data_IF_062968891633
#
_entry.id   IF_062968891633
#
_cell.length_a   1.000
_cell.length_b   1.000
_cell.length_c   1.000
_cell.angle_alpha   90.00
_cell.angle_beta   90.00
_cell.angle_gamma   90.00
#
_symmetry.space_group_name_H-M   'P 1'
#
loop_
_entity.id
_entity.type
_entity.pdbx_description
1 polymer ?
#
# COMPACT_ATOMS: atom_id res chain seq x y z
N UNK A 1 50.20 -6.37 24.45
CA UNK A 1 50.16 -4.86 23.77
C UNK A 1 49.08 -4.15 23.62
N UNK A 2 48.25 -3.71 23.89
CA UNK A 2 46.83 -2.70 24.17
C UNK A 2 46.66 -1.90 22.91
N UNK A 3 46.20 -1.60 21.71
CA UNK A 3 46.47 -0.48 21.06
C UNK A 3 45.75 0.39 21.42
N UNK A 4 46.10 1.50 22.22
CA UNK A 4 45.66 2.84 22.25
C UNK A 4 44.52 3.68 20.99
N UNK A 5 43.56 2.57 20.50
CA UNK A 5 42.88 3.38 19.93
C UNK A 5 42.33 4.74 20.09
N UNK A 6 42.92 6.00 19.51
CA UNK A 6 42.73 7.72 19.92
C UNK A 6 41.12 7.88 20.15
N UNK A 7 40.93 8.50 21.07
CA UNK A 7 39.50 8.86 21.51
C UNK A 7 38.84 9.71 19.96
N UNK A 8 40.17 10.45 19.17
CA UNK A 8 39.52 11.12 17.79
C UNK A 8 39.62 10.43 16.87
N UNK A 9 40.21 8.92 16.77
CA UNK A 9 39.94 8.12 15.62
C UNK A 9 37.99 7.78 15.98
N UNK A 10 37.46 7.36 17.16
CA UNK A 10 36.38 6.77 17.30
C UNK A 10 35.47 8.06 17.22
N UNK A 11 35.30 9.12 17.39
CA UNK A 11 34.64 10.27 16.73
C UNK A 11 34.59 10.70 15.45
N UNK A 12 35.86 10.69 14.80
CA UNK A 12 35.63 10.47 13.24
C UNK A 12 34.93 9.66 12.54
N UNK A 13 35.20 8.22 13.01
CA UNK A 13 34.72 7.20 12.74
C UNK A 13 32.41 7.27 12.89
N UNK A 14 32.50 7.47 14.04
CA UNK A 14 30.89 7.82 14.72
C UNK A 14 30.44 9.04 13.76
N UNK A 15 31.24 10.17 13.37
CA UNK A 15 30.65 11.31 12.82
C UNK A 15 30.11 10.92 11.52
N UNK A 16 31.79 10.28 10.62
CA UNK A 16 31.34 9.60 9.27
C UNK A 16 30.03 8.30 9.09
N UNK A 17 29.93 7.71 10.14
CA UNK A 17 29.44 6.53 10.05
C UNK A 17 27.37 7.40 10.00
N UNK A 18 27.24 8.07 11.25
CA UNK A 18 26.08 9.18 10.83
C UNK A 18 25.36 9.93 9.49
N UNK A 19 26.76 10.90 9.74
CA UNK A 19 26.74 11.00 8.33
C UNK A 19 26.21 9.89 6.83
N UNK A 20 26.77 9.32 6.78
CA UNK A 20 26.73 7.86 5.95
C UNK A 20 25.08 7.03 6.25
N UNK A 21 25.03 7.09 7.50
CA UNK A 21 23.40 6.58 7.45
C UNK A 21 22.18 7.83 7.28
N UNK A 22 22.66 8.97 7.19
CA UNK A 22 21.51 10.08 6.73
C UNK A 22 21.54 10.13 5.12
N UNK A 23 22.58 10.10 4.61
CA UNK A 23 22.77 10.19 3.40
C UNK A 23 21.81 9.05 2.76
N UNK A 24 21.91 7.52 2.94
CA UNK A 24 21.16 6.29 2.69
C UNK A 24 20.26 6.52 3.07
N UNK A 25 19.80 7.14 4.25
CA UNK A 25 17.86 7.54 4.85
C UNK A 25 17.58 8.36 3.29
N UNK A 26 18.39 9.78 3.32
CA UNK A 26 18.20 10.65 2.33
C UNK A 26 17.30 9.62 0.88
N UNK A 27 19.01 9.12 0.21
CA UNK A 27 18.91 8.24 -0.97
C UNK A 27 17.46 7.52 -0.85
N UNK A 28 17.00 6.40 0.34
CA UNK A 28 15.99 5.55 0.76
C UNK A 28 14.97 5.82 0.29
N UNK A 29 14.59 7.38 1.38
CA UNK A 29 13.65 7.64 0.96
C UNK A 29 12.73 8.62 0.12
N UNK A 30 13.34 8.83 -1.11
CA UNK A 30 13.52 9.32 -2.38
C UNK A 30 13.30 8.05 -3.07
N UNK A 31 13.81 7.04 -3.16
CA UNK A 31 13.52 5.73 -3.82
C UNK A 31 12.43 5.31 -3.14
N UNK A 32 12.28 5.16 -2.13
CA UNK A 32 10.65 4.78 -1.51
C UNK A 32 9.68 5.40 -2.07
N UNK A 33 10.03 6.94 -2.03
CA UNK A 33 9.05 7.55 -2.64
C UNK A 33 8.59 7.39 -4.43
N UNK A 34 10.03 7.38 -5.03
CA UNK A 34 9.51 6.93 -6.82
C UNK A 34 9.11 5.71 -6.84
N UNK A 35 9.00 4.89 -5.71
CA UNK A 35 8.67 3.35 -5.92
C UNK A 35 6.52 3.33 -5.75
N UNK A 36 6.27 4.77 -5.97
CA UNK A 36 5.00 5.11 -6.20
C UNK A 36 4.16 4.42 -7.30
N UNK A 37 3.19 3.90 -7.58
CA UNK A 37 2.48 2.87 -8.79
C UNK A 37 1.02 2.79 -8.78
N UNK A 38 0.75 2.70 -9.74
CA UNK A 38 -0.80 2.84 -9.75
C UNK A 38 -1.25 1.25 -9.89
N UNK A 39 -2.15 0.76 -8.82
CA UNK A 39 -2.76 -0.59 -9.10
C UNK A 39 -4.19 -0.51 -9.53
N UNK A 40 -4.24 -1.32 -9.93
CA UNK A 40 -5.43 -2.16 -10.69
C UNK A 40 -6.76 -2.86 -10.16
N UNK A 41 -8.22 -2.15 -10.39
CA UNK A 41 -8.80 -3.34 -9.40
C UNK A 41 -9.46 -3.99 -10.64
N UNK A 42 -9.44 -5.48 -9.62
CA UNK A 42 -9.75 -6.66 -10.56
C UNK A 42 -10.91 -7.43 -9.64
N UNK A 43 -12.17 -7.70 -10.74
CA UNK A 43 -13.31 -8.67 -10.18
C UNK A 43 -13.40 -9.81 -10.32
N UNK A 44 -13.69 -10.18 -9.27
CA UNK A 44 -14.51 -12.27 -8.93
C UNK A 44 -15.99 -11.70 -9.23
N UNK A 45 -16.61 -12.37 -10.11
CA UNK A 45 -17.95 -12.18 -10.20
C UNK A 45 -18.58 -13.28 -9.81
N UNK A 46 -18.40 -14.22 -9.18
CA UNK A 46 -19.30 -15.70 -8.08
C UNK A 46 -18.23 -16.42 -7.76
N UNK A 47 -18.04 -16.64 -6.54
CA UNK A 47 -17.15 -17.82 -5.50
C UNK A 47 -18.35 -18.25 -4.56
N UNK A 48 -17.44 -19.19 -3.93
CA UNK A 48 -17.54 -20.29 -2.14
C UNK A 48 -16.36 -19.48 -1.93
N UNK A 49 -16.93 -18.49 -0.43
CA UNK A 49 -15.65 -18.02 0.22
C UNK A 49 -15.77 -18.74 1.49
N UNK A 50 -14.74 -18.86 2.41
CA UNK A 50 -14.85 -18.84 3.67
C UNK A 50 -14.38 -17.72 4.28
N UNK A 51 -15.03 -17.08 5.08
CA UNK A 51 -15.10 -16.08 6.07
C UNK A 51 -13.82 -16.52 7.23
N UNK A 52 -13.25 -15.78 7.14
CA UNK A 52 -11.93 -16.04 8.72
C UNK A 52 -11.82 -14.82 9.36
N UNK A 53 -12.17 -14.63 10.52
CA UNK A 53 -11.75 -13.56 11.55
C UNK A 53 -10.31 -13.45 11.62
N UNK A 54 -9.79 -12.70 11.17
CA UNK A 54 -8.54 -12.00 11.55
C UNK A 54 -8.75 -10.83 12.99
N UNK A 55 -7.74 -10.29 13.78
CA UNK A 55 -7.27 -9.24 14.83
C UNK A 55 -8.38 -7.92 14.42
N UNK A 56 -8.29 -7.94 15.64
CA UNK A 56 -8.99 -5.92 15.79
C UNK A 56 -10.24 -5.99 14.91
N UNK A 57 -11.02 -6.44 14.44
CA UNK A 57 -12.47 -6.73 13.95
C UNK A 57 -12.41 -6.82 12.18
N UNK A 58 -11.07 -6.96 11.72
CA UNK A 58 -10.99 -7.19 9.80
C UNK A 58 -11.59 -8.91 9.95
N UNK A 59 -11.29 -9.11 9.06
CA UNK A 59 -12.40 -10.51 8.25
C UNK A 59 -10.85 -10.58 6.98
N UNK A 60 -11.11 -11.97 6.48
CA UNK A 60 -10.52 -12.52 5.18
C UNK A 60 -11.68 -13.38 4.72
N UNK A 61 -11.87 -13.29 3.28
CA UNK A 61 -12.64 -13.60 2.50
C UNK A 61 -11.14 -14.67 1.86
N UNK A 62 -11.57 -15.84 2.77
CA UNK A 62 -10.62 -16.96 1.70
C UNK A 62 -11.57 -17.56 0.61
N UNK A 63 -11.22 -17.81 -0.92
CA UNK A 63 -11.95 -18.48 -1.76
C UNK A 63 -11.88 -19.85 -1.75
N UNK A 64 -12.64 -20.46 -1.94
CA UNK A 64 -12.16 -22.14 -1.42
C UNK A 64 -11.40 -22.72 -2.88
N UNK A 65 -10.31 -23.26 -3.02
CA UNK A 65 -10.00 -24.30 -3.54
C UNK A 65 -8.65 -23.26 -4.19
N UNK A 66 -8.24 -21.94 -3.22
CA UNK A 66 -7.48 -21.35 -3.40
C UNK A 66 -6.48 -20.82 -2.41
N UNK A 67 -5.18 -20.09 -2.31
CA UNK A 67 -4.38 -19.90 -1.14
C UNK A 67 -4.79 -18.56 -1.18
N UNK A 68 -5.68 -17.26 -1.58
CA UNK A 68 -6.17 -16.18 -1.75
C UNK A 68 -6.61 -15.76 -0.99
N UNK A 69 -6.25 -14.77 -0.19
CA UNK A 69 -7.28 -14.23 1.27
C UNK A 69 -7.52 -12.69 0.24
N UNK A 70 -9.19 -12.61 0.62
CA UNK A 70 -9.29 -11.12 0.53
C UNK A 70 -9.89 -10.61 1.84
N UNK A 71 -8.97 -9.47 2.08
CA UNK A 71 -9.23 -8.52 3.53
C UNK A 71 -10.29 -7.55 3.18
N UNK A 72 -10.75 -7.78 4.45
CA UNK A 72 -12.09 -6.82 4.60
C UNK A 72 -12.21 -6.23 5.85
N UNK A 73 -11.68 -4.45 5.68
CA UNK A 73 -11.90 -3.97 7.09
C UNK A 73 -13.14 -3.05 6.84
N UNK A 74 -14.64 -3.77 7.93
CA UNK A 74 -15.46 -3.21 8.07
C UNK A 74 -15.71 -1.99 8.19
N UNK A 75 -14.54 -0.85 8.83
CA UNK A 75 -14.70 0.50 9.00
C UNK A 75 -14.47 1.11 7.44
N UNK A 76 -13.90 0.61 6.60
CA UNK A 76 -13.68 1.47 5.50
C UNK A 76 -14.88 1.60 4.40
N UNK A 77 -16.07 0.71 4.66
CA UNK A 77 -16.78 0.53 3.63
C UNK A 77 -18.52 1.59 4.00
N UNK A 78 -19.10 1.75 2.95
CA UNK A 78 -20.17 2.43 3.12
C UNK A 78 -21.29 1.61 1.86
N UNK A 79 -22.55 1.18 2.61
CA UNK A 79 -23.24 1.33 4.39
C UNK A 79 -22.13 0.87 5.42
N UNK A 80 -21.86 0.92 6.36
CA UNK A 80 -20.59 0.29 7.54
C UNK A 80 -21.34 -1.38 7.30
N UNK A 81 -20.32 -1.98 7.79
CA UNK A 81 -20.63 -3.72 7.31
C UNK A 81 -21.27 -3.91 8.75
N UNK A 82 -22.29 -4.58 8.88
CA UNK A 82 -22.69 -5.48 10.44
C UNK A 82 -22.16 -6.68 10.71
N UNK A 83 -21.09 -6.68 11.18
CA UNK A 83 -20.36 -8.16 11.36
C UNK A 83 -21.05 -9.22 11.29
N UNK A 84 -22.22 -9.21 12.15
CA UNK A 84 -23.78 -10.43 12.22
C UNK A 84 -23.89 -10.98 11.11
N UNK A 85 -23.83 -9.85 9.85
CA UNK A 85 -24.16 -10.14 8.37
C UNK A 85 -23.28 -10.74 7.45
N UNK A 86 -21.61 -11.08 8.03
CA UNK A 86 -20.70 -11.58 7.44
C UNK A 86 -20.70 -13.28 8.15
N UNK A 87 -21.44 -13.03 9.52
CA UNK A 87 -21.91 -14.63 9.86
C UNK A 87 -22.79 -15.59 9.35
N UNK A 88 -23.87 -14.69 8.71
CA UNK A 88 -24.56 -15.30 8.14
C UNK A 88 -24.61 -16.65 7.63
N UNK A 89 -23.14 -16.47 6.84
CA UNK A 89 -22.80 -17.46 5.45
C UNK A 89 -23.35 -17.13 4.10
N UNK A 90 -23.63 -15.90 4.10
CA UNK A 90 -24.45 -14.98 2.43
C UNK A 90 -23.35 -15.18 1.89
N UNK A 91 -24.08 -15.51 0.51
CA UNK A 91 -23.09 -15.86 -0.59
C UNK A 91 -22.62 -14.15 -0.99
N UNK A 92 -20.93 -14.49 -1.69
CA UNK A 92 -20.56 -13.46 -2.15
C UNK A 92 -21.37 -13.50 -4.07
N UNK A 93 -21.74 -12.26 -4.17
CA UNK A 93 -21.94 -12.19 -5.62
C UNK A 93 -21.45 -11.43 -6.60
N UNK A 94 -20.44 -10.53 -5.54
CA UNK A 94 -19.10 -9.31 -6.29
C UNK A 94 -18.55 -9.60 -5.59
N UNK A 95 -17.33 -9.40 -6.03
CA UNK A 95 -16.09 -8.96 -4.80
C UNK A 95 -14.80 -8.37 -5.89
N UNK A 96 -14.81 -6.88 -5.43
CA UNK A 96 -13.66 -6.10 -6.44
C UNK A 96 -12.32 -6.10 -5.52
N UNK A 97 -11.06 -6.41 -5.76
CA UNK A 97 -10.28 -5.59 -4.99
C UNK A 97 -9.20 -5.24 -5.57
N UNK A 98 -8.31 -4.84 -4.97
CA UNK A 98 -6.94 -4.11 -5.30
C UNK A 98 -6.10 -5.08 -5.54
N UNK A 99 -5.34 -5.00 -6.94
CA UNK A 99 -4.25 -6.15 -7.15
C UNK A 99 -2.99 -5.50 -6.79
N UNK A 100 -2.74 -5.06 -5.33
CA UNK A 100 -1.57 -4.93 -4.49
C UNK A 100 -1.41 -6.21 -3.74
N UNK A 101 -0.92 -7.16 -3.95
CA UNK A 101 -0.77 -8.63 -2.52
C UNK A 101 0.20 -7.91 -1.88
N UNK A 102 -0.42 -8.25 -0.77
CA UNK A 102 0.09 -7.72 0.62
C UNK A 102 0.49 -9.35 1.62
N UNK A 103 1.82 -9.18 2.27
CA UNK A 103 1.43 -9.91 3.32
C UNK A 103 0.93 -10.69 4.62
N UNK A 104 -0.08 -11.40 4.47
CA UNK A 104 -0.24 -11.30 5.30
C UNK A 104 -0.27 -12.81 6.91
N UNK A 105 0.18 -11.92 7.82
CA UNK A 105 0.58 -13.08 8.58
C UNK A 105 -0.26 -13.34 9.70
N UNK A 106 -1.38 -14.76 9.25
CA UNK A 106 -1.95 -14.92 10.43
C UNK A 106 -1.64 -16.24 10.74
N UNK A 107 -2.13 -16.60 11.95
CA UNK A 107 -1.91 -17.84 13.20
C UNK A 107 -3.21 -18.64 12.84
N UNK A 108 -3.24 -19.74 11.81
CA UNK A 108 -4.39 -20.89 11.96
C UNK A 108 -3.95 -21.81 12.29
N UNK A 109 -4.81 -22.46 13.36
CA UNK A 109 -4.46 -23.16 14.27
C UNK A 109 -3.02 -23.85 15.02
N UNK A 110 -2.12 -22.54 15.40
CA UNK A 110 -1.09 -22.74 15.83
C UNK A 110 0.14 -22.41 15.02
N UNK A 111 0.26 -22.34 13.55
CA UNK A 111 0.68 -22.17 12.85
C UNK A 111 0.89 -20.58 12.11
N UNK A 112 1.71 -20.22 12.52
CA UNK A 112 2.58 -19.22 11.65
C UNK A 112 2.83 -19.41 10.15
N UNK A 113 1.25 -18.66 9.16
CA UNK A 113 1.56 -18.71 7.65
C UNK A 113 1.54 -17.24 7.14
N UNK A 114 2.65 -17.08 6.20
CA UNK A 114 2.87 -15.99 5.75
C UNK A 114 2.01 -16.32 3.97
N UNK A 115 0.55 -15.57 3.54
CA UNK A 115 -0.13 -15.84 2.59
C UNK A 115 -0.17 -14.61 2.00
N UNK A 116 -0.43 -14.14 0.28
CA UNK A 116 -0.65 -13.38 -0.36
C UNK A 116 -2.24 -12.81 0.07
N UNK A 117 -2.56 -11.88 0.60
CA UNK A 117 -3.91 -11.01 0.67
C UNK A 117 -3.67 -10.18 -0.40
N UNK A 118 -4.76 -9.07 -0.84
CA UNK A 118 -6.08 -8.53 -1.48
C UNK A 118 -6.65 -7.44 -0.46
N UNK A 119 -6.34 -6.61 -0.22
CA UNK A 119 -7.54 -6.01 -0.28
C UNK A 119 -8.81 -5.54 -0.44
N UNK A 120 -9.91 -5.98 0.11
CA UNK A 120 -11.31 -5.88 -0.74
C UNK A 120 -11.86 -4.03 -0.73
N UNK A 121 -12.15 -3.49 -1.59
CA UNK A 121 -12.80 -2.55 -2.21
C UNK A 121 -14.12 -2.64 -2.93
N UNK A 122 -14.82 -3.42 -3.16
CA UNK A 122 -16.42 -4.05 -3.06
C UNK A 122 -16.62 -4.96 -2.67
N UNK A 123 -17.56 -5.63 -2.32
CA UNK A 123 -18.22 -6.76 -2.38
C UNK A 123 -19.43 -6.76 -2.31
N UNK A 124 -20.05 -7.69 -2.81
CA UNK A 124 -22.31 -7.95 -2.37
C UNK A 124 -22.30 -8.85 -2.12
N UNK A 125 -23.17 -9.41 -0.99
CA UNK A 125 -23.66 -9.90 -0.69
C UNK A 125 -25.23 -10.38 -0.80
N UNK A 126 -25.32 -12.15 -1.33
CA UNK A 126 -26.74 -12.05 -1.55
C UNK A 126 -27.36 -12.64 -0.67
N UNK A 127 -28.86 -12.15 0.03
CA UNK A 127 -29.32 -12.96 0.94
C UNK A 127 -31.24 -14.10 0.37
N UNK A 128 -30.68 -15.18 -0.21
CA UNK A 128 -31.80 -15.78 -0.89
C UNK A 128 -32.43 -16.09 -0.39
N UNK A 129 -33.15 -15.69 1.27
CA UNK A 129 -34.28 -15.53 1.99
C UNK A 129 -35.34 -14.63 1.58
N UNK A 130 -34.73 -12.81 1.36
CA UNK A 130 -35.53 -12.61 1.39
C UNK A 130 -35.04 -11.80 -0.18
N UNK A 131 -34.19 -12.15 -0.93
CA UNK A 131 -33.93 -11.81 -2.74
C UNK A 131 -33.24 -10.55 -2.87
N UNK A 132 -32.70 -9.77 -1.35
CA UNK A 132 -32.26 -9.14 -1.87
C UNK A 132 -30.33 -8.86 -0.99
N UNK A 133 -30.38 -8.09 -2.84
CA UNK A 133 -28.42 -8.20 -2.78
C UNK A 133 -27.97 -6.60 -1.87
N UNK A 134 -27.22 -6.65 -1.17
CA UNK A 134 -26.53 -5.71 -0.57
C UNK A 134 -25.17 -5.66 -0.95
N UNK A 135 -24.87 -4.13 -1.37
CA UNK A 135 -23.73 -4.00 -1.78
C UNK A 135 -22.79 -3.06 -1.00
N UNK A 136 -21.66 -3.18 -0.69
CA UNK A 136 -20.80 -2.17 0.28
C UNK A 136 -19.46 -2.04 -0.75
N UNK A 137 -19.32 -0.94 -0.33
CA UNK A 137 -18.13 -0.15 -1.17
C UNK A 137 -17.11 0.75 -0.33
N UNK A 138 -15.56 0.74 -0.75
CA UNK A 138 -14.93 1.32 0.40
C UNK A 138 -14.49 2.87 -0.40
N UNK A 139 -14.60 3.61 0.70
CA UNK A 139 -14.28 5.35 0.33
C UNK A 139 -13.40 5.66 -0.84
N UNK A 140 -12.25 4.74 -0.82
CA UNK A 140 -11.25 5.01 -2.03
C UNK A 140 -11.79 4.51 -3.47
N UNK A 141 -12.26 3.14 -3.77
CA UNK A 141 -12.81 2.64 -4.86
C UNK A 141 -14.28 3.48 -4.95
N UNK A 142 -14.91 4.32 -4.14
CA UNK A 142 -16.19 5.52 -4.09
C UNK A 142 -15.82 6.89 -4.82
N UNK A 143 -14.30 7.13 -4.47
CA UNK A 143 -13.85 7.75 -5.39
C UNK A 143 -13.08 7.91 -6.72
N UNK A 144 -12.27 6.52 -6.98
CA UNK A 144 -11.72 6.44 -7.91
C UNK A 144 -11.93 5.09 -8.34
N UNK A 145 -12.54 4.78 -9.06
CA UNK A 145 -12.95 3.12 -9.99
C UNK A 145 -12.32 2.89 -10.63
N UNK A 146 -11.39 3.67 -11.62
CA UNK A 146 -10.69 2.89 -12.27
C UNK A 146 -9.15 2.48 -12.11
N UNK A 147 -8.71 3.01 -10.89
CA UNK A 147 -7.26 2.79 -10.69
C UNK A 147 -7.16 3.33 -8.89
N UNK A 148 -6.47 2.53 -8.21
CA UNK A 148 -5.69 3.44 -6.92
C UNK A 148 -4.48 3.69 -7.19
N UNK A 149 -4.15 4.76 -6.92
CA UNK A 149 -3.07 5.31 -6.46
C UNK A 149 -2.19 5.24 -5.48
N UNK A 150 -1.12 4.65 -5.64
CA UNK A 150 -0.41 4.25 -4.02
C UNK A 150 0.65 5.23 -4.00
N UNK A 151 0.79 6.42 -3.31
CA UNK A 151 1.22 7.27 -2.95
C UNK A 151 2.08 7.15 -2.16
N UNK A 152 3.37 6.96 -2.09
CA UNK A 152 4.37 6.54 -1.06
C UNK A 152 5.16 7.30 -0.85
N UNK A 153 5.30 8.67 -1.54
CA UNK A 153 5.68 10.25 -1.18
C UNK A 153 5.61 10.67 0.04
N UNK A 154 4.70 10.50 1.11
CA UNK A 154 4.56 10.86 2.16
C UNK A 154 5.46 10.52 3.19
N UNK A 155 5.63 8.91 3.45
CA UNK A 155 6.38 7.89 4.18
C UNK A 155 8.29 8.37 3.38
N UNK A 156 8.35 8.63 2.09
CA UNK A 156 9.36 9.36 1.42
C UNK A 156 9.80 10.51 1.56
N UNK A 157 9.23 11.11 1.84
CA UNK A 157 9.48 12.29 2.15
C UNK A 157 9.84 12.62 3.94
N UNK A 158 9.18 11.89 5.05
CA UNK A 158 9.43 11.78 6.42
C UNK A 158 10.88 11.24 6.64
N UNK A 159 11.01 9.85 5.66
CA UNK A 159 12.22 9.49 5.63
C UNK A 159 13.49 10.38 5.41
N UNK A 160 13.18 10.85 4.62
CA UNK A 160 14.18 11.82 3.45
C UNK A 160 14.52 13.25 4.40
N UNK A 161 13.79 13.46 4.99
CA UNK A 161 13.99 14.57 6.28
C UNK A 161 14.20 14.44 7.91
N UNK A 162 13.96 13.12 7.87
CA UNK A 162 14.64 12.25 9.32
C UNK A 162 16.09 12.07 8.71
N UNK A 163 16.45 11.69 7.36
CA UNK A 163 17.54 11.05 7.05
C UNK A 163 18.44 12.86 6.98
N UNK A 164 18.14 13.58 6.26
CA UNK A 164 18.63 15.05 6.03
C UNK A 164 19.44 15.72 7.43
N UNK A 165 18.55 15.70 8.43
CA UNK A 165 18.78 15.79 9.82
C UNK A 165 19.97 15.53 10.25
N UNK A 166 19.74 13.76 10.25
CA UNK A 166 21.28 13.25 10.78
C UNK A 166 22.10 13.79 9.74
N UNK A 167 22.32 13.59 8.68
CA UNK A 167 23.65 14.30 7.69
C UNK A 167 23.73 15.49 7.99
N UNK A 168 23.03 16.28 8.48
CA UNK A 168 23.58 17.74 8.67
C UNK A 168 23.97 17.49 10.01
N UNK A 169 23.71 17.19 11.36
CA UNK A 169 24.42 16.94 12.49
C UNK A 169 25.45 16.15 12.23
N UNK A 170 25.79 15.03 11.47
CA UNK A 170 26.88 14.62 10.85
C UNK A 170 28.01 15.08 10.02
N UNK A 171 27.77 15.90 9.70
CA UNK A 171 28.75 17.08 9.18
C UNK A 171 29.12 18.29 10.01
N UNK A 172 28.23 18.54 11.01
CA UNK A 172 28.51 19.47 12.17
C UNK A 172 29.64 18.74 12.71
N UNK A 173 29.48 17.61 13.14
CA UNK A 173 30.01 16.77 14.17
C UNK A 173 31.45 16.62 13.24
N UNK A 174 31.46 16.61 12.16
CA UNK A 174 32.71 16.06 11.54
C UNK A 174 33.42 17.65 11.33
N UNK A 175 32.57 18.32 11.10
CA UNK A 175 33.88 19.74 11.43
C UNK A 175 34.45 20.21 12.59
N UNK A 176 33.60 19.96 13.61
CA UNK A 176 33.90 19.86 14.71
C UNK A 176 35.21 19.14 15.18
N UNK A 177 35.37 18.33 14.73
CA UNK A 177 36.41 17.03 15.24
C UNK A 177 37.99 17.42 14.16
N UNK A 178 37.38 18.16 12.84
CA UNK A 178 38.11 18.62 12.04
C UNK A 178 38.79 19.87 13.00
N UNK A 179 39.61 20.17 14.27
CA UNK A 179 39.91 21.17 14.80
C UNK A 179 41.44 21.14 13.85
N UNK A 180 41.66 22.57 13.16
CA UNK A 180 42.94 22.68 12.86
C UNK A 180 44.00 22.64 13.35
N UNK A 181 44.99 21.10 13.32
CA UNK A 181 45.59 21.07 13.73
C UNK A 181 46.86 22.58 13.71
N UNK A 182 47.03 23.57 14.70
CA UNK A 182 47.82 24.83 14.68
C UNK A 182 49.14 23.58 13.85
N UNK A 183 49.70 23.59 12.84
CA UNK A 183 50.58 23.17 12.25
C UNK A 183 51.33 24.27 13.06
N UNK A 184 52.14 23.27 14.15
CA UNK A 184 53.39 24.19 14.38
C UNK A 184 54.44 23.94 13.50
N UNK A 185 54.31 25.00 13.14
CA UNK A 185 55.13 25.88 12.95
C UNK A 185 56.31 25.55 13.32
N UNK A 186 57.38 24.25 13.74
CA UNK A 186 58.47 24.33 14.45
C UNK A 186 59.31 24.98 13.13
N UNK A 187 59.56 26.07 13.15
CA UNK A 187 60.89 26.48 12.46
C UNK A 187 61.40 26.01 13.24
N UNK A 188 62.74 25.23 13.00
CA UNK A 188 63.94 25.07 13.54
C UNK A 188 65.00 26.22 13.56
N UNK A 189 64.79 27.09 14.19
CA UNK A 189 65.15 28.04 14.19
C UNK A 189 66.56 27.86 14.83
N UNK A 190 67.43 27.44 13.97
CA UNK A 190 69.35 27.60 14.08
C UNK A 190 69.62 27.58 12.54
N UNK A 191 70.09 28.59 11.79
CA UNK A 191 71.49 29.52 11.64
C UNK A 191 72.02 28.33 10.25
N UNK A 192 71.85 28.94 8.80
CA UNK A 192 72.61 28.92 8.60
C UNK A 192 72.65 30.37 7.23
N UNK A 193 73.38 31.29 7.68
CA UNK A 193 74.01 32.97 6.92
C UNK A 193 74.24 32.25 6.00
N UNK A 194 73.79 32.70 5.00
CA UNK A 194 74.92 32.16 3.34
C UNK A 194 74.62 33.22 2.78
N UNK A 195 75.91 34.26 2.13
CA UNK A 195 75.36 35.73 1.40
C UNK A 195 75.03 35.48 0.00
N UNK A 196 74.40 36.63 0.02
CA UNK A 196 73.87 36.91 -1.92
C UNK A 196 75.10 37.05 -3.02
N UNK A 197 74.86 35.77 -3.43
CA UNK A 197 75.41 36.26 -4.52
C UNK A 197 74.33 36.51 -6.05
N UNK A 198 74.53 37.75 -6.26
CA UNK A 198 74.23 38.73 -7.25
C UNK A 198 73.96 37.52 -8.43
N UNK A 199 73.05 37.62 -8.87
CA UNK A 199 73.27 37.11 -10.92
C UNK A 199 71.98 37.84 -11.73
N UNK A 200 72.65 39.08 -12.06
CA UNK A 200 71.67 39.79 -13.31
C UNK A 200 71.48 39.11 -14.30
N UNK A 201 69.94 38.99 -14.52
CA UNK A 201 69.39 38.76 -15.54
C UNK A 201 68.49 39.93 -16.73
N UNK A 202 69.04 40.56 -17.27
CA UNK A 202 67.64 41.58 -18.07
C UNK A 202 67.59 40.69 -19.16
N UNK A 203 65.95 41.09 -19.05
CA UNK A 203 65.24 41.62 -19.83
C UNK A 203 65.01 40.65 -21.00
N UNK A 204 63.76 39.87 -21.65
CA UNK A 204 62.75 40.52 -22.84
C UNK A 204 61.74 40.70 -22.76
N UNK A 205 61.42 42.34 -23.04
CA UNK A 205 59.58 42.88 -23.41
C UNK A 205 59.55 41.73 -24.23
N UNK A 206 57.95 41.59 -24.71
CA UNK A 206 57.06 41.25 -25.54
C UNK A 206 55.69 40.61 -25.24
N UNK A 207 54.45 41.61 -25.77
CA UNK A 207 54.14 42.63 -26.41
C UNK A 207 52.27 42.41 -26.33
N UNK A 208 52.00 43.73 -26.28
CA UNK A 208 50.09 43.96 -25.91
C UNK A 208 49.73 43.29 -27.17
N UNK A 209 48.60 43.08 -27.25
CA UNK A 209 47.98 43.02 -28.74
C UNK A 209 46.06 43.12 -28.11
N UNK A 210 45.74 44.23 -28.13
CA UNK A 210 44.45 44.10 -28.48
C UNK A 210 43.71 43.45 -29.28
N UNK A 211 42.87 42.69 -29.36
CA UNK A 211 41.29 42.57 -30.16
C UNK A 211 40.06 42.54 -29.50
N UNK A 212 39.34 43.39 -29.95
CA UNK A 212 38.21 43.58 -29.54
C UNK A 212 36.45 42.66 -29.81
N UNK A 213 35.75 42.65 -30.00
CA UNK A 213 34.47 41.98 -29.65
C UNK A 213 33.91 41.68 -31.05
N UNK A 214 33.75 40.68 -31.58
CA UNK A 214 32.24 40.22 -32.41
C UNK A 214 30.96 39.82 -32.01
N UNK A 215 30.06 40.34 -31.96
CA UNK A 215 28.72 40.21 -32.17
C UNK A 215 28.50 39.55 -33.79
N UNK A 216 27.37 38.35 -33.49
CA UNK A 216 27.14 37.58 -34.25
C UNK A 216 25.63 36.89 -34.12
N UNK A 217 24.32 38.34 -34.32
CA UNK A 217 23.14 37.40 -34.23
C UNK A 217 23.03 36.98 -35.66
N UNK A 218 22.49 35.71 -35.62
CA UNK A 218 21.91 34.87 -36.99
C UNK A 218 21.03 33.87 -36.27
N UNK A 219 19.91 34.26 -35.64
CA UNK A 219 18.91 33.24 -36.31
C UNK A 219 19.05 32.13 -37.46
N UNK A 220 18.52 31.02 -36.56
CA UNK A 220 18.07 29.79 -37.79
C UNK A 220 16.73 29.07 -36.78
N UNK A 221 15.78 29.71 -37.66
CA UNK A 221 14.47 29.10 -37.63
C UNK A 221 14.57 27.80 -38.06
N UNK A 222 14.26 26.48 -37.37
CA UNK A 222 14.30 25.05 -37.52
C UNK A 222 13.07 25.03 -37.17
N UNK A 223 11.97 24.86 -38.28
CA UNK A 223 10.91 24.30 -38.26
C UNK A 223 11.00 22.07 -37.58
N UNK A 224 10.14 21.93 -37.03
CA UNK A 224 9.61 20.77 -36.89
C UNK A 224 9.43 20.04 -38.01
N UNK A 225 10.13 19.09 -38.21
CA UNK A 225 9.62 17.99 -39.13
C UNK A 225 7.98 17.99 -38.76
N UNK A 226 7.52 17.79 -40.16
CA UNK A 226 6.04 17.15 -39.86
C UNK A 226 5.99 15.23 -39.94
N UNK A 227 5.52 15.21 -39.42
CA UNK A 227 4.55 13.43 -39.71
C UNK A 227 5.49 12.46 -39.86
N UNK A 228 5.77 11.33 -39.22
CA UNK A 228 5.96 9.96 -39.18
C UNK A 228 5.14 9.31 -38.79
N UNK A 229 3.84 8.95 -38.96
CA UNK A 229 3.17 8.32 -38.37
C UNK A 229 3.75 6.86 -38.35
N UNK A 230 3.97 6.32 -37.00
CA UNK A 230 4.51 4.94 -36.88
C UNK A 230 3.18 4.20 -36.43
N UNK A 231 3.05 3.12 -37.31
CA UNK A 231 2.07 1.84 -37.14
C UNK A 231 2.12 1.22 -35.66
N UNK A 232 1.23 1.27 -35.44
CA UNK A 232 1.12 0.53 -33.98
C UNK A 232 1.03 -0.99 -34.38
N UNK A 233 2.88 -1.23 -33.75
CA UNK A 233 3.04 -2.78 -33.28
C UNK A 233 2.12 -3.45 -32.67
N UNK A 234 1.12 -4.22 -32.33
CA UNK A 234 0.78 -4.98 -31.57
C UNK A 234 1.80 -5.74 -31.39
N UNK A 235 2.54 -5.70 -29.98
CA UNK A 235 3.22 -7.05 -29.15
C UNK A 235 2.16 -7.76 -28.40
N UNK A 236 1.48 -8.71 -29.34
CA UNK A 236 1.10 -9.14 -28.35
C UNK A 236 2.46 -10.59 -27.69
N UNK A 237 2.44 -9.80 -26.72
CA UNK A 237 3.35 -11.00 -25.30
C UNK A 237 2.55 -12.52 -25.06
N UNK A 238 2.61 -13.56 -26.26
CA UNK A 238 2.20 -14.72 -25.74
C UNK A 238 2.99 -14.94 -25.01
N UNK A 239 2.37 -15.38 -23.61
CA UNK A 239 3.18 -16.07 -22.49
C UNK A 239 2.78 -17.25 -22.69
N UNK A 240 4.19 -18.17 -23.19
CA UNK A 240 3.87 -19.41 -23.38
C UNK A 240 4.27 -20.42 -21.86
N UNK A 241 2.82 -20.86 -21.56
CA UNK A 241 3.29 -21.62 -20.14
C UNK A 241 4.68 -22.46 -19.59
N UNK A 242 5.01 -21.93 -18.72
CA UNK A 242 6.38 -22.74 -18.20
C UNK A 242 5.58 -24.37 -17.70
N UNK A 243 6.34 -25.15 -18.49
CA UNK A 243 6.51 -26.76 -18.14
C UNK A 243 6.99 -26.74 -16.73
N UNK A 244 6.19 -26.93 -15.72
CA UNK A 244 6.55 -27.43 -14.48
C UNK A 244 6.99 -29.03 -14.94
N UNK A 245 8.35 -29.17 -15.26
CA UNK A 245 9.26 -30.48 -14.44
C UNK A 245 8.37 -31.03 -13.51
N UNK A 246 7.90 -32.05 -13.44
CA UNK A 246 7.54 -33.14 -12.62
C UNK A 246 9.02 -33.57 -11.33
N UNK A 247 8.40 -32.91 -10.67
CA UNK A 247 9.24 -34.16 -9.49
C UNK A 247 8.44 -34.84 -8.52
N UNK A 248 8.28 -36.48 -9.31
CA UNK A 248 8.01 -37.21 -8.28
C UNK A 248 8.45 -37.45 -6.74
N UNK A 249 8.12 -37.26 -6.00
CA UNK A 249 8.45 -37.94 -4.88
C UNK A 249 7.14 -39.14 -4.63
N UNK A 250 7.97 -40.18 -4.45
CA UNK A 250 7.08 -41.72 -4.39
C UNK A 250 7.46 -41.88 -2.61
N UNK A 251 6.47 -41.13 -1.93
CA UNK A 251 6.28 -41.85 -0.61
C UNK A 251 5.73 -43.06 -0.55
N UNK A 252 6.08 -44.10 -0.79
CA UNK A 252 5.62 -45.48 -0.41
C UNK A 252 5.37 -45.71 1.33
N UNK A 253 4.30 -45.44 1.27
CA UNK A 253 4.03 -46.14 2.89
C UNK A 253 2.48 -46.80 3.03
N UNK A 254 2.81 -48.17 2.69
CA UNK A 254 1.69 -49.28 2.68
C UNK A 254 0.74 -49.29 4.03
N UNK A 255 -0.52 -49.36 4.02
CA UNK A 255 -1.10 -49.56 4.42
C UNK A 255 -2.36 -50.46 4.25
N UNK A 256 -2.34 -51.66 3.86
CA UNK A 256 -3.34 -52.51 3.74
C UNK A 256 -4.70 -52.41 4.84
N UNK A 257 -5.75 -51.94 4.48
CA UNK A 257 -6.93 -52.59 5.18
C UNK A 257 -7.98 -52.59 4.45
N UNK A 258 -8.87 -53.67 4.56
CA UNK A 258 -9.94 -54.13 3.57
C UNK A 258 -11.09 -53.49 2.76
N UNK A 259 -11.17 -53.62 1.70
CA UNK A 259 -12.86 -53.01 1.06
C UNK A 259 -13.97 -53.48 1.72
N UNK A 260 -14.97 -53.08 2.68
CA UNK A 260 -15.80 -53.30 3.09
C UNK A 260 -17.28 -52.74 1.94
N UNK A 261 -18.30 -53.76 1.57
CA UNK A 261 -19.10 -53.83 0.53
C UNK A 261 -20.30 -53.83 1.00
N UNK A 262 -20.60 -52.42 0.47
CA UNK A 262 -22.16 -52.40 0.81
C UNK A 262 -23.06 -51.44 -0.50
N UNK A 263 -23.83 -52.24 -1.01
CA UNK A 263 -24.69 -52.40 -1.92
C UNK A 263 -25.51 -50.81 -2.29
N UNK A 264 -25.13 -49.93 -3.46
CA UNK A 264 -26.44 -50.35 -4.34
C UNK A 264 -27.69 -49.87 -3.94
N UNK A 265 -27.98 -48.82 -4.28
CA UNK A 265 -29.33 -48.74 -4.54
C UNK A 265 -29.51 -47.27 -5.57
N UNK A 266 -29.90 -47.56 -6.63
CA UNK A 266 -30.56 -46.93 -7.62
C UNK A 266 -31.83 -46.06 -6.85
N UNK A 267 -31.68 -44.65 -7.30
CA UNK A 267 -33.05 -44.25 -7.49
C UNK A 267 -33.24 -43.39 -8.75
N UNK A 268 -34.16 -42.68 -9.30
CA UNK A 268 -34.22 -42.28 -11.30
C UNK A 268 -34.29 -40.31 -11.23
N UNK A 269 -33.50 -40.03 -12.31
CA UNK A 269 -33.60 -38.94 -12.59
C UNK A 269 -35.19 -37.60 -12.16
N UNK A 270 -34.72 -36.50 -12.55
CA UNK A 270 -35.79 -35.30 -12.69
C UNK A 270 -35.15 -34.47 -14.00
N UNK A 271 -35.86 -34.69 -15.18
CA UNK A 271 -35.26 -33.58 -16.14
C UNK A 271 -35.72 -32.27 -15.80
N UNK A 272 -35.06 -31.48 -16.51
CA UNK A 272 -34.81 -30.26 -17.27
C UNK A 272 -36.36 -29.38 -17.03
N UNK A 273 -36.35 -27.88 -17.09
CA UNK A 273 -36.27 -27.29 -18.16
C UNK A 273 -35.35 -26.18 -18.47
N UNK A 274 -34.78 -26.11 -19.70
CA UNK A 274 -33.94 -24.61 -20.53
C UNK A 274 -34.87 -23.82 -20.01
N UNK A 275 -34.12 -22.90 -20.02
CA UNK A 275 -34.46 -21.53 -20.24
C UNK A 275 -34.24 -20.88 -21.00
N UNK A 276 -34.38 -20.72 -22.29
CA UNK A 276 -34.23 -19.85 -23.21
C UNK A 276 -34.36 -18.92 -23.12
N UNK A 277 -32.97 -18.07 -23.19
CA UNK A 277 -32.89 -16.35 -22.75
C UNK A 277 -33.09 -15.67 -24.35
N UNK A 278 -34.13 -15.06 -24.37
CA UNK A 278 -33.94 -14.22 -25.52
C UNK A 278 -33.28 -13.08 -25.45
N UNK A 279 -32.51 -12.47 -26.54
CA UNK A 279 -31.86 -11.61 -26.53
C UNK A 279 -32.88 -10.26 -27.63
N UNK A 280 -32.86 -9.77 -26.50
CA UNK A 280 -33.77 -7.86 -26.98
C UNK A 280 -32.47 -6.93 -27.39
N UNK A 281 -31.90 -6.92 -27.92
CA UNK A 281 -31.33 -5.09 -28.51
C UNK A 281 -32.56 -4.61 -28.40
N UNK A 282 -32.39 -3.23 -28.03
CA UNK A 282 -32.90 -2.03 -28.06
C UNK A 282 -31.87 -1.82 -29.57
N UNK A 283 -32.65 -1.31 -30.33
CA UNK A 283 -32.06 -0.46 -31.46
C UNK A 283 -31.71 0.72 -31.07
N UNK A 284 -30.50 1.33 -31.97
CA UNK A 284 -30.05 3.03 -32.11
C UNK A 284 -31.10 3.42 -32.87
N UNK A 285 -31.45 4.77 -32.79
CA UNK A 285 -31.98 6.38 -33.59
C UNK A 285 -33.16 6.47 -32.52
N UNK A 286 -32.94 7.90 -32.28
CA UNK A 286 -32.98 9.00 -33.21
C UNK A 286 -32.68 10.36 -32.90
N UNK A 287 -32.06 11.68 -33.41
CA UNK A 287 -32.25 12.61 -34.17
C UNK A 287 -32.09 13.86 -32.99
N UNK A 288 -31.26 14.56 -33.45
CA UNK A 288 -30.57 15.69 -32.90
C UNK A 288 -32.27 16.87 -33.15
N UNK A 289 -31.90 18.13 -33.03
CA UNK A 289 -32.43 19.16 -33.07
C UNK A 289 -32.16 20.22 -32.57
N UNK A 290 -31.58 21.07 -33.21
CA UNK A 290 -31.50 22.59 -32.63
C UNK A 290 -32.57 23.55 -32.19
N UNK A 291 -32.30 24.74 -31.32
CA UNK A 291 -33.36 25.54 -31.25
C UNK A 291 -32.68 26.81 -30.17
N UNK A 292 -32.25 27.39 -30.62
CA UNK A 292 -31.74 29.21 -29.92
C UNK A 292 -32.73 29.81 -30.16
N UNK A 293 -32.75 30.30 -29.17
CA UNK A 293 -33.30 31.48 -28.61
C UNK A 293 -32.90 32.57 -27.56
N UNK A 294 -31.96 33.62 -27.93
CA UNK A 294 -31.93 34.89 -27.00
C UNK A 294 -33.40 35.26 -26.70
N UNK A 295 -33.82 36.26 -25.85
CA UNK A 295 -32.81 37.20 -25.02
C UNK A 295 -33.92 37.57 -23.84
N UNK A 296 -32.84 37.98 -23.31
CA UNK A 296 -33.79 39.24 -22.15
C UNK A 296 -33.86 39.11 -20.60
N UNK A 297 -32.75 40.18 -20.24
CA UNK A 297 -32.65 41.00 -19.02
C UNK A 297 -33.12 40.29 -17.79
N UNK A 298 -32.29 40.75 -16.83
CA UNK A 298 -31.79 41.07 -15.66
C UNK A 298 -33.33 41.86 -14.89
N UNK A 299 -33.69 41.81 -13.38
CA UNK A 299 -33.11 42.32 -12.38
C UNK A 299 -32.98 41.57 -10.97
N UNK A 300 -31.80 41.26 -10.34
CA UNK A 300 -31.38 41.53 -9.23
C UNK A 300 -32.94 41.70 -8.13
N UNK A 301 -32.86 41.12 -7.42
CA UNK A 301 -33.28 40.70 -6.12
C UNK A 301 -32.77 40.21 -4.89
N UNK A 302 -32.38 41.04 -3.98
CA UNK A 302 -31.92 41.29 -2.62
C UNK A 302 -32.89 40.37 -1.87
N UNK A 303 -32.25 39.08 -1.18
CA UNK A 303 -33.33 38.42 -0.41
C UNK A 303 -32.20 37.69 1.09
N UNK A 304 -31.34 38.42 1.86
CA UNK A 304 -30.34 38.24 3.34
C UNK A 304 -31.62 37.45 4.04
N UNK A 305 -31.29 36.42 4.62
CA UNK A 305 -32.08 35.70 5.22
C UNK A 305 -30.85 35.42 6.33
N UNK A 306 -31.19 35.46 7.31
CA UNK A 306 -29.75 35.72 8.68
C UNK A 306 -30.45 34.45 8.80
N UNK A 307 -29.69 32.99 9.40
CA UNK A 307 -29.97 32.22 10.25
C UNK A 307 -29.44 32.23 11.26
N UNK A 308 -30.35 32.75 12.17
CA UNK A 308 -30.32 32.36 13.83
C UNK A 308 -29.64 31.60 14.46
N UNK A 309 -28.38 31.55 14.84
CA UNK A 309 -27.73 30.59 15.84
C UNK A 309 -28.71 30.82 17.14
N UNK A 310 -29.27 29.47 17.17
CA UNK A 310 -29.76 29.10 18.54
C UNK A 310 -29.30 27.39 19.55
N UNK A 311 -28.88 28.06 20.42
CA UNK A 311 -28.30 27.57 21.49
C UNK A 311 -29.29 26.25 22.45
N UNK A 312 -28.76 25.39 22.65
CA UNK A 312 -29.60 24.41 23.70
C UNK A 312 -28.61 24.08 24.74
N UNK A 313 -28.24 24.92 25.97
CA UNK A 313 -28.04 24.19 26.78
C UNK A 313 -29.17 23.73 27.67
N UNK A 314 -28.76 22.48 28.29
CA UNK A 314 -29.46 21.65 29.55
C UNK A 314 -30.49 22.05 29.82
N UNK A 315 -30.85 20.57 29.78
CA UNK A 315 -32.22 20.40 31.06
C UNK A 315 -31.47 18.79 31.31
N UNK A 316 -30.99 18.98 32.42
CA UNK A 316 -31.01 17.46 33.13
C UNK A 316 -32.46 17.55 33.44
N UNK A 317 -32.81 16.52 33.05
CA UNK A 317 -34.11 15.54 33.48
C UNK A 317 -33.94 13.89 33.83
N UNK A 318 -33.79 14.27 35.90
CA UNK A 318 -34.28 12.78 36.51
C UNK A 318 -34.77 12.08 36.43
N UNK A 319 -35.41 10.82 35.86
CA UNK A 319 -36.18 9.82 35.70
C UNK A 319 -35.31 8.18 36.10
N UNK A 320 -35.57 7.91 37.58
CA UNK A 320 -36.15 7.11 38.12
C UNK A 320 -36.01 5.52 37.16
N UNK A 321 -35.03 4.96 37.82
CA UNK A 321 -35.34 3.26 38.16
C UNK A 321 -36.72 2.76 37.70
N UNK A 322 -35.91 1.89 36.73
CA UNK A 322 -36.88 0.21 36.84
C UNK A 322 -35.62 -1.20 37.02
N UNK A 323 -35.28 -1.80 37.87
CA UNK A 323 -34.05 -2.49 37.17
C UNK A 323 -34.63 -3.74 37.72
N UNK A 324 -35.09 -4.14 36.14
CA UNK A 324 -35.86 -5.67 35.81
C UNK A 324 -34.51 -6.67 36.26
N UNK A 325 -34.97 -7.53 37.54
CA UNK A 325 -34.53 -8.16 37.76
C UNK A 325 -33.86 -9.51 37.07
N UNK A 326 -32.90 -9.97 36.20
CA UNK A 326 -32.74 -11.01 35.37
C UNK A 326 -32.69 -12.30 36.63
N UNK A 327 -33.23 -13.49 36.24
CA UNK A 327 -33.21 -14.60 37.39
C UNK A 327 -32.00 -15.13 37.25
N UNK A 328 -31.22 -15.46 38.21
CA UNK A 328 -30.08 -16.31 38.98
C UNK A 328 -30.15 -17.71 38.52
N UNK A 329 -29.32 -18.26 37.75
CA UNK A 329 -28.91 -19.59 37.59
C UNK A 329 -28.76 -20.04 38.62
N UNK A 330 -29.18 -21.46 39.11
CA UNK A 330 -28.47 -22.15 40.51
C UNK A 330 -26.95 -23.01 39.51
N UNK A 331 -26.46 -22.58 40.49
CA UNK A 331 -24.72 -23.12 40.34
C UNK A 331 -24.89 -24.67 41.46
N UNK A 332 -25.13 -25.35 40.49
CA UNK A 332 -24.62 -26.65 41.18
C UNK A 332 -22.85 -27.23 41.23
N UNK A 333 -22.11 -27.40 42.49
CA UNK A 333 -21.04 -28.07 42.18
C UNK A 333 -21.04 -29.37 42.51
N UNK A 334 -20.94 -30.24 41.21
CA UNK A 334 -20.81 -31.38 41.27
C UNK A 334 -19.38 -31.83 42.38
N UNK A 335 -19.80 -32.66 43.68
CA UNK A 335 -18.90 -33.37 44.18
C UNK A 335 -17.82 -34.52 43.60
N UNK A 336 -17.12 -34.06 43.63
CA UNK A 336 -15.66 -35.86 43.29
C UNK A 336 -16.01 -36.71 44.34
N UNK A 337 -15.91 -37.33 43.27
CA UNK A 337 -16.44 -38.72 44.37
C UNK A 337 -14.31 -39.29 44.39
N UNK A 338 -14.10 -39.56 45.21
CA UNK A 338 -12.58 -40.34 45.95
C UNK A 338 -12.84 -41.85 46.20
N UNK A 339 -12.07 -42.32 45.77
CA UNK A 339 -11.39 -43.56 45.47
C UNK A 339 -12.42 -45.04 45.42
N UNK A 340 -11.62 -46.19 44.59
CA UNK A 340 -11.22 -47.29 45.30
C UNK A 340 -10.38 -48.11 44.45
N UNK A 341 -8.86 -48.10 45.21
CA UNK A 341 -8.36 -49.24 44.51
C UNK A 341 -8.98 -51.01 45.29
N UNK A 342 -8.61 -51.37 44.12
CA UNK A 342 -8.12 -52.84 44.07
C UNK A 342 -7.93 -53.68 43.21
N UNK A 343 -6.67 -53.94 43.60
CA UNK A 343 -5.53 -55.16 43.31
C UNK A 343 -6.60 -56.19 43.40
N UNK A 344 -6.49 -57.07 41.83
CA UNK A 344 -6.36 -58.79 42.33
C UNK A 344 -6.25 -59.05 40.39
#
# INVERSE_FOLDING_TARGET
MATRVSRRSISLLLSSLVLAAGLFMVGGGLLYGASSYHAFYQAISVGRFQLIAIDNGTYAFQKIGTDSYYVVDPRKFTPRINPSLLLLHLSITKLIYKDDPQSLAFNLNHVQTNVSSYDVEQFALADKRVWKQYTYTSSEYSQDADSAYIDRWPQGIAFSVAGFVAATVGSILLMLSMKPQKIERHLPGRLAVVPPAQSSFPGIMRESSHASPVDRRATSNVSPPAEAAFPLSEQTTQRQPAQAAGLHFSTQTGGQLQPDRIMSAARPGILYPEQTTRSLTPDSRSVAQAGTNQVDELPKVSRRRQFVSANPKSQAGEIISDIETMPTLPTTPRPLDPFNDRSS
#
